data_IF_171756184883
#
_entry.id   IF_171756184883
#
_cell.length_a   1.000
_cell.length_b   1.000
_cell.length_c   1.000
_cell.angle_alpha   90.00
_cell.angle_beta   90.00
_cell.angle_gamma   90.00
#
_symmetry.space_group_name_H-M   'P 1'
#
loop_
_entity.id
_entity.type
_entity.pdbx_description
1 polymer ?
#
# COMPACT_ATOMS: atom_id res chain seq x y z
N UNK A 1 -11.76 18.40 21.64
CA UNK A 1 -10.62 19.00 21.15
C UNK A 1 -10.53 18.01 19.56
N UNK A 2 -10.17 19.11 18.39
CA UNK A 2 -9.98 19.05 17.34
C UNK A 2 -8.39 18.35 17.74
N UNK A 3 -8.10 17.55 17.65
CA UNK A 3 -7.05 17.37 17.11
C UNK A 3 -6.14 17.46 15.94
N UNK A 4 -5.75 18.92 15.75
CA UNK A 4 -5.45 19.35 15.26
C UNK A 4 -3.72 19.16 14.31
N UNK A 5 -4.28 17.90 13.20
CA UNK A 5 -2.63 17.41 13.10
C UNK A 5 -2.07 18.52 12.76
N UNK A 6 -0.85 18.52 13.59
CA UNK A 6 -0.23 19.81 12.81
C UNK A 6 1.29 19.15 12.21
N UNK A 7 1.67 20.37 11.81
CA UNK A 7 2.17 19.81 9.83
C UNK A 7 3.22 18.94 10.11
N UNK A 8 4.46 19.20 11.28
CA UNK A 8 5.29 18.26 11.31
C UNK A 8 5.09 16.83 11.35
N UNK A 9 3.82 16.20 12.56
CA UNK A 9 2.94 15.09 12.59
C UNK A 9 2.36 14.74 11.38
N UNK A 10 1.95 15.61 10.67
CA UNK A 10 1.58 15.03 9.21
C UNK A 10 2.23 14.92 8.55
N UNK A 11 3.92 15.33 8.33
CA UNK A 11 4.97 14.82 7.41
C UNK A 11 5.63 13.47 7.79
N UNK A 12 5.87 13.19 9.19
CA UNK A 12 5.31 12.45 10.11
C UNK A 12 4.99 11.21 9.48
N UNK A 13 3.75 10.60 9.75
CA UNK A 13 2.87 10.08 9.55
C UNK A 13 3.02 9.63 7.96
N UNK A 14 3.18 10.74 6.86
CA UNK A 14 3.32 10.22 5.82
C UNK A 14 4.63 9.71 5.74
N UNK A 15 5.92 9.97 6.07
CA UNK A 15 6.75 9.45 5.90
C UNK A 15 6.54 7.74 6.13
N UNK A 16 6.17 7.28 7.11
CA UNK A 16 5.78 6.11 8.27
C UNK A 16 4.73 5.37 6.86
N UNK A 17 3.46 5.90 6.65
CA UNK A 17 2.83 5.13 5.52
C UNK A 17 3.64 5.14 3.92
N UNK A 18 3.94 5.89 3.31
CA UNK A 18 4.87 5.48 2.52
C UNK A 18 5.99 4.59 2.53
N UNK A 19 6.73 4.22 3.14
CA UNK A 19 7.65 3.14 3.75
C UNK A 19 6.87 2.01 3.99
N UNK A 20 5.90 2.27 4.39
CA UNK A 20 5.10 0.65 4.80
C UNK A 20 4.64 0.61 3.22
N UNK A 21 4.32 1.41 2.26
CA UNK A 21 3.54 0.94 1.07
C UNK A 21 4.51 0.89 0.02
N UNK A 22 6.09 1.12 0.18
CA UNK A 22 6.96 0.62 -0.56
C UNK A 22 7.67 -0.73 0.04
N UNK A 23 7.39 -1.00 0.97
CA UNK A 23 7.41 -2.16 1.38
C UNK A 23 6.58 -3.47 1.49
N UNK A 24 5.30 -3.61 0.99
CA UNK A 24 3.85 -3.82 0.59
C UNK A 24 4.59 -3.80 -1.03
N UNK A 25 4.36 -3.63 -1.89
CA UNK A 25 4.95 -3.26 -3.07
C UNK A 25 6.22 -4.31 -3.35
N UNK A 26 7.37 -4.06 -2.79
CA UNK A 26 8.65 -5.09 -2.62
C UNK A 26 7.86 -6.39 -2.22
N UNK A 27 6.75 -7.13 -1.06
CA UNK A 27 6.71 -8.17 -1.19
C UNK A 27 5.79 -8.85 -2.41
N UNK A 28 4.81 -7.80 -2.47
CA UNK A 28 3.76 -8.16 -3.91
C UNK A 28 4.56 -8.71 -5.29
N UNK A 29 5.58 -8.08 -5.65
CA UNK A 29 6.08 -8.02 -6.38
C UNK A 29 7.37 -9.47 -6.57
N UNK A 30 7.84 -9.50 -5.47
CA UNK A 30 8.35 -10.96 -4.82
C UNK A 30 7.51 -12.31 -5.04
N UNK A 31 6.25 -12.15 -4.53
CA UNK A 31 5.10 -13.31 -4.98
C UNK A 31 4.80 -13.02 -6.05
N UNK A 32 5.14 -12.25 -6.80
CA UNK A 32 4.33 -12.46 -8.47
C UNK A 32 5.42 -13.28 -9.22
N UNK A 33 7.16 -12.75 -8.47
CA UNK A 33 8.47 -13.45 -9.07
C UNK A 33 8.02 -14.82 -8.95
N UNK A 34 7.83 -15.79 -7.48
CA UNK A 34 7.80 -16.78 -7.15
C UNK A 34 6.01 -17.40 -7.96
N UNK A 35 5.42 -16.75 -7.90
CA UNK A 35 4.61 -17.54 -9.05
C UNK A 35 4.51 -18.05 -10.64
N UNK A 36 5.56 -17.16 -10.84
CA UNK A 36 6.60 -17.28 -12.02
C UNK A 36 7.68 -18.54 -12.19
N UNK A 37 7.80 -18.91 -11.20
CA UNK A 37 9.27 -20.17 -10.57
C UNK A 37 8.79 -20.94 -10.46
N UNK A 38 7.05 -21.12 -9.48
CA UNK A 38 6.84 -22.35 -9.19
C UNK A 38 6.06 -22.96 -10.24
N UNK A 39 5.40 -24.19 -10.27
CA UNK A 39 5.34 -25.47 -10.88
C UNK A 39 3.81 -24.88 -11.76
N UNK A 40 3.55 -25.17 -12.57
CA UNK A 40 1.88 -25.18 -13.07
C UNK A 40 0.82 -25.87 -12.15
N UNK A 41 1.13 -26.53 -11.88
CA UNK A 41 -0.20 -27.51 -10.97
C UNK A 41 -0.12 -26.85 -9.42
N UNK A 42 1.04 -26.66 -8.98
CA UNK A 42 1.65 -25.60 -7.82
C UNK A 42 0.60 -24.71 -7.92
N UNK A 43 1.00 -23.98 -9.28
CA UNK A 43 -0.27 -22.48 -9.14
C UNK A 43 -1.44 -22.65 -9.28
N UNK A 44 -2.20 -23.52 -10.20
CA UNK A 44 -3.02 -24.00 -10.44
C UNK A 44 -3.87 -24.05 -8.75
N UNK A 45 -3.27 -25.24 -8.31
CA UNK A 45 -3.60 -25.96 -6.57
C UNK A 45 -3.74 -24.25 -5.55
N UNK A 46 -2.70 -23.21 -5.56
CA UNK A 46 -3.10 -21.99 -5.04
C UNK A 46 -3.89 -21.03 -5.24
N UNK A 47 -4.08 -21.11 -6.74
CA UNK A 47 -4.82 -20.26 -7.18
C UNK A 47 -6.44 -20.46 -7.24
N UNK A 48 -7.05 -21.60 -6.36
CA UNK A 48 -8.00 -21.97 -5.93
C UNK A 48 -8.30 -21.48 -4.55
N UNK A 49 -7.47 -21.31 -3.81
CA UNK A 49 -7.49 -21.06 -2.60
C UNK A 49 -8.50 -19.83 -2.21
N UNK A 50 -9.04 -19.90 -0.80
CA UNK A 50 -9.25 -18.68 -0.08
C UNK A 50 -8.04 -17.22 -0.05
N UNK A 51 -6.66 -17.84 0.21
CA UNK A 51 -5.80 -17.05 0.37
C UNK A 51 -4.74 -16.50 -1.06
N UNK A 52 -5.33 -17.16 -2.19
CA UNK A 52 -4.91 -16.32 -3.24
C UNK A 52 -6.05 -15.14 -3.21
N UNK A 53 -7.38 -15.70 -3.28
CA UNK A 53 -8.52 -14.47 -3.52
C UNK A 53 -8.42 -13.56 -2.14
N UNK A 54 -8.15 -13.37 -1.11
CA UNK A 54 -7.63 -12.66 0.20
C UNK A 54 -6.19 -11.66 -0.71
N UNK A 55 -5.23 -12.57 -0.77
CA UNK A 55 -3.56 -11.79 -0.82
C UNK A 55 -4.70 -10.97 -2.36
N UNK A 56 -5.15 -11.13 -3.75
CA UNK A 56 -5.61 -10.33 -4.77
C UNK A 56 -6.59 -9.14 -4.06
N UNK A 57 -7.72 -9.26 -2.91
CA UNK A 57 -7.74 -8.41 -2.45
C UNK A 57 -7.17 -7.34 -2.02
N UNK A 58 -6.32 -7.88 -1.28
CA UNK A 58 -5.81 -6.84 -0.54
C UNK A 58 -4.56 -5.86 -1.44
N UNK A 59 -3.94 -6.56 -2.43
CA UNK A 59 -3.09 -6.02 -3.62
C UNK A 59 -4.14 -4.92 -4.08
N UNK A 60 -5.67 -5.06 -4.22
CA UNK A 60 -6.35 -4.22 -4.99
C UNK A 60 -6.59 -2.91 -4.06
N UNK A 61 -6.67 -3.33 -2.45
CA UNK A 61 -7.29 -2.29 -1.38
C UNK A 61 -5.86 -1.41 -1.63
N UNK A 62 -4.20 -2.15 -1.46
CA UNK A 62 -2.85 -1.43 -1.46
C UNK A 62 -2.81 -0.51 -2.71
N UNK A 63 -3.49 -0.49 -3.51
CA UNK A 63 -3.90 0.70 -5.08
C UNK A 63 -4.54 1.28 -4.44
N UNK A 64 -5.41 1.26 -4.06
CA UNK A 64 -6.55 2.41 -3.58
C UNK A 64 -5.99 2.84 -2.66
N UNK A 65 -5.19 2.43 -1.50
CA UNK A 65 -4.89 3.15 -0.27
C UNK A 65 -3.53 4.32 -0.90
N UNK A 66 -2.71 3.98 -1.73
CA UNK A 66 -1.66 4.71 -2.61
C UNK A 66 -2.41 6.23 -3.22
N UNK A 67 -3.56 5.84 -4.11
CA UNK A 67 -4.16 6.92 -4.55
C UNK A 67 -4.34 8.12 -3.75
N UNK A 68 -5.41 7.31 -1.99
CA UNK A 68 -5.59 8.31 -1.11
C UNK A 68 -4.78 9.06 -0.40
N UNK A 69 -3.32 8.31 -0.70
CA UNK A 69 -2.27 8.71 -0.13
C UNK A 69 -1.31 10.05 -0.43
N UNK A 70 -1.55 9.83 -2.00
CA UNK A 70 -1.27 11.03 -2.95
C UNK A 70 -1.94 12.52 -3.07
N UNK A 71 -3.38 11.53 -2.48
CA UNK A 71 -4.25 13.31 -2.09
C UNK A 71 -3.78 13.52 -0.70
N UNK A 72 -4.01 12.47 0.04
CA UNK A 72 -3.02 13.56 1.48
C UNK A 72 -2.19 14.22 1.20
N UNK A 73 -1.10 13.83 0.41
CA UNK A 73 0.14 14.60 0.05
C UNK A 73 -0.56 15.93 -0.17
N UNK A 74 -1.38 15.79 -1.55
CA UNK A 74 -1.35 17.18 -2.11
C UNK A 74 -1.94 18.14 -1.01
N UNK A 75 -3.34 17.71 0.06
CA UNK A 75 -3.81 18.35 0.79
C UNK A 75 -2.57 18.76 2.19
N UNK A 76 -1.65 18.07 2.32
CA UNK A 76 -0.04 18.73 3.61
C UNK A 76 0.26 19.42 2.44
N UNK A 77 0.73 19.15 1.14
CA UNK A 77 1.50 20.30 0.69
C UNK A 77 0.37 21.83 0.35
N UNK A 78 -0.10 21.94 0.38
CA UNK A 78 -1.43 22.97 0.62
C UNK A 78 -0.89 23.40 2.28
N UNK A 79 -1.41 22.53 3.06
CA UNK A 79 -1.21 23.37 4.43
C UNK A 79 0.58 24.11 4.69
N UNK A 80 0.82 23.82 4.48
CA UNK A 80 2.73 23.74 4.52
C UNK A 80 2.73 25.34 3.30
N UNK A 81 1.89 25.72 2.63
CA UNK A 81 1.76 26.77 1.93
C UNK A 81 1.47 27.85 2.65
N UNK A 82 0.35 27.84 3.41
CA UNK A 82 -0.39 28.36 4.07
C UNK A 82 0.16 28.24 5.55
N UNK A 83 0.99 28.28 5.96
CA UNK A 83 1.60 28.43 7.18
C UNK A 83 2.90 29.17 7.42
#
# INVERSE_FOLDING_TARGET
MSKDLDYPNAKLAYTIIESLLKSQEAMSDLLALMAQVIDEDVTKALTITSEWERYLEAKRELEITKQQIELFVEELKKLEKTS
#
